data_IF_827735000086
#
_entry.id   IF_827735000086
#
_cell.length_a   1.000
_cell.length_b   1.000
_cell.length_c   1.000
_cell.angle_alpha   90.00
_cell.angle_beta   90.00
_cell.angle_gamma   90.00
#
_symmetry.space_group_name_H-M   'P 1'
#
loop_
_entity.id
_entity.type
_entity.pdbx_description
1 polymer ?
#
# COMPACT_ATOMS: atom_id res chain seq x y z
N UNK A 1 20.73 23.82 -9.53
CA UNK A 1 21.29 22.45 -9.93
C UNK A 1 20.40 21.02 -9.44
N UNK A 2 19.83 21.32 -8.15
CA UNK A 2 19.25 20.21 -7.57
C UNK A 2 17.97 19.04 -7.96
N UNK A 3 17.15 19.86 -9.10
CA UNK A 3 16.33 19.17 -9.68
C UNK A 3 16.82 17.98 -10.57
N UNK A 4 17.63 18.34 -11.07
CA UNK A 4 18.56 16.92 -12.16
C UNK A 4 18.40 16.14 -11.45
N UNK A 5 18.65 15.84 -10.33
CA UNK A 5 19.30 14.98 -9.04
C UNK A 5 17.79 13.73 -9.21
N UNK A 6 16.86 13.97 -9.43
CA UNK A 6 15.75 13.25 -9.01
C UNK A 6 14.78 12.42 -9.96
N UNK A 7 14.99 13.32 -11.12
CA UNK A 7 14.29 13.61 -12.32
C UNK A 7 14.30 12.22 -13.31
N UNK A 8 13.29 11.04 -13.16
CA UNK A 8 13.16 10.07 -13.99
C UNK A 8 12.89 10.35 -15.29
N UNK A 9 13.22 11.40 -15.97
CA UNK A 9 12.77 11.72 -17.42
C UNK A 9 14.44 11.74 -18.37
N UNK A 10 15.46 11.67 -17.29
CA UNK A 10 16.90 12.13 -18.01
C UNK A 10 17.81 10.59 -17.49
N UNK A 11 18.52 10.60 -18.30
CA UNK A 11 19.54 9.78 -17.92
C UNK A 11 19.30 7.99 -18.40
N UNK A 12 19.92 7.32 -17.85
CA UNK A 12 19.92 5.84 -18.09
C UNK A 12 18.67 4.70 -17.42
N UNK A 13 18.06 4.49 -18.28
CA UNK A 13 16.18 4.10 -17.10
C UNK A 13 16.33 3.15 -16.49
N UNK A 14 17.14 2.18 -16.78
CA UNK A 14 17.36 1.03 -15.54
C UNK A 14 18.01 1.57 -14.16
N UNK A 15 18.91 2.52 -14.43
CA UNK A 15 19.08 3.06 -12.92
C UNK A 15 18.69 3.98 -12.63
N UNK A 16 17.64 5.08 -13.32
CA UNK A 16 17.03 5.65 -12.95
C UNK A 16 15.46 5.07 -12.16
N UNK A 17 15.32 4.12 -13.03
CA UNK A 17 14.42 3.07 -12.01
C UNK A 17 14.56 2.39 -10.77
N UNK A 18 15.52 1.69 -10.85
CA UNK A 18 16.44 0.82 -9.76
C UNK A 18 16.79 1.60 -8.61
N UNK A 19 17.53 2.83 -8.72
CA UNK A 19 17.71 3.90 -7.88
C UNK A 19 16.62 4.56 -6.85
N UNK A 20 15.28 4.45 -8.15
CA UNK A 20 13.68 4.97 -7.42
C UNK A 20 13.65 3.50 -6.29
N UNK A 21 13.31 2.63 -7.13
CA UNK A 21 12.61 1.24 -6.39
C UNK A 21 13.31 0.96 -5.31
N UNK A 22 14.69 0.78 -5.29
CA UNK A 22 15.22 0.27 -4.25
C UNK A 22 15.02 0.68 -2.54
N UNK A 23 15.03 2.04 -2.87
CA UNK A 23 14.80 3.13 -1.33
C UNK A 23 13.41 2.66 -1.06
N UNK A 24 12.69 2.88 -2.05
CA UNK A 24 10.69 2.70 -1.42
C UNK A 24 10.91 1.23 -1.29
N UNK A 25 11.54 -0.20 -1.54
CA UNK A 25 11.91 -1.32 -0.72
C UNK A 25 12.34 -1.44 0.27
N UNK A 26 13.33 -0.71 0.51
CA UNK A 26 13.91 -1.04 1.97
C UNK A 26 12.92 -0.15 2.71
N UNK A 27 12.11 1.11 2.28
CA UNK A 27 11.28 1.33 3.05
C UNK A 27 9.93 0.61 3.56
N UNK A 28 9.39 0.01 2.78
CA UNK A 28 8.48 -1.18 2.78
C UNK A 28 8.73 -2.18 3.56
N UNK A 29 10.64 -2.63 4.12
CA UNK A 29 10.46 -3.53 4.38
C UNK A 29 11.00 -3.21 6.33
N UNK A 30 11.52 -1.59 6.13
CA UNK A 30 11.47 -1.29 7.71
C UNK A 30 10.11 -1.07 8.19
N UNK A 31 9.38 -0.98 7.45
CA UNK A 31 7.76 -0.58 8.14
C UNK A 31 7.27 -1.99 8.20
N UNK A 32 7.39 -3.19 7.53
CA UNK A 32 7.23 -4.18 8.00
C UNK A 32 7.54 -4.56 9.39
N UNK A 33 9.36 -4.19 9.41
CA UNK A 33 9.82 -5.11 10.18
C UNK A 33 8.72 -4.33 11.56
N UNK A 34 9.13 -2.96 11.49
CA UNK A 34 8.45 -2.59 12.99
C UNK A 34 7.22 -2.67 13.15
N UNK A 35 6.43 -2.78 12.42
CA UNK A 35 5.06 -3.49 12.71
C UNK A 35 5.03 -4.61 13.14
N UNK A 36 5.45 -5.57 12.97
CA UNK A 36 6.44 -6.96 13.26
C UNK A 36 6.50 -7.05 14.91
N UNK A 37 8.05 -6.03 15.10
CA UNK A 37 8.27 -5.51 16.29
C UNK A 37 7.10 -5.05 17.45
N UNK A 38 6.63 -4.20 16.64
CA UNK A 38 4.82 -3.80 17.85
C UNK A 38 4.01 -4.92 18.31
N UNK A 39 3.83 -5.46 16.96
CA UNK A 39 3.22 -6.50 17.71
C UNK A 39 3.73 -7.65 18.58
N UNK A 40 5.18 -7.86 18.29
CA UNK A 40 5.64 -8.85 19.26
C UNK A 40 5.70 -8.26 20.84
N UNK A 41 6.09 -7.07 20.81
CA UNK A 41 6.54 -6.08 21.88
C UNK A 41 4.97 -5.91 22.57
N UNK A 42 3.82 -5.92 21.94
CA UNK A 42 2.34 -6.00 22.86
C UNK A 42 2.00 -7.32 23.03
N UNK A 43 2.20 -8.28 22.48
CA UNK A 43 2.49 -9.92 23.20
C UNK A 43 3.22 -10.52 23.73
N UNK A 44 4.33 -10.07 24.15
CA UNK A 44 5.17 -10.79 25.04
C UNK A 44 5.05 -9.75 26.84
N UNK A 45 4.84 -8.64 26.30
CA UNK A 45 4.31 -7.56 27.68
C UNK A 45 3.14 -7.29 27.93
N UNK A 46 2.57 -7.54 27.11
CA UNK A 46 0.85 -7.08 27.72
C UNK A 46 0.18 -8.70 27.64
N UNK A 47 0.54 -9.48 26.77
CA UNK A 47 -0.20 -10.66 26.87
C UNK A 47 -1.21 -10.87 24.93
N UNK A 48 -1.84 -11.87 25.72
CA UNK A 48 -2.45 -12.77 24.27
C UNK A 48 -3.65 -12.07 24.02
N UNK A 49 -4.54 -11.35 25.13
CA UNK A 49 -5.72 -10.23 24.86
C UNK A 49 -5.81 -9.02 23.82
N UNK A 50 -4.30 -8.48 24.49
CA UNK A 50 -4.07 -7.14 24.00
C UNK A 50 -3.70 -7.57 22.28
N UNK A 51 -2.84 -8.20 22.13
CA UNK A 51 -2.58 -9.01 21.26
C UNK A 51 -3.50 -9.10 20.13
N UNK A 52 -4.99 -9.74 20.58
CA UNK A 52 -5.72 -10.27 20.09
C UNK A 52 -6.71 -8.73 19.86
N UNK A 53 -6.66 -7.67 20.65
CA UNK A 53 -7.18 -6.75 20.49
C UNK A 53 -6.64 -5.39 19.25
N UNK A 54 -5.32 -5.78 18.77
CA UNK A 54 -4.29 -5.40 18.28
C UNK A 54 -4.93 -5.96 16.29
N UNK A 55 -4.60 -7.11 16.63
CA UNK A 55 -4.71 -8.00 15.42
C UNK A 55 -6.08 -7.87 15.02
N UNK A 56 -7.35 -8.23 15.62
CA UNK A 56 -8.64 -8.35 15.38
C UNK A 56 -8.56 -6.15 14.60
N UNK A 57 -8.32 -5.92 15.28
CA UNK A 57 -8.45 -4.07 14.85
C UNK A 57 -7.47 -4.02 13.20
N UNK A 58 -6.67 -4.37 12.89
CA UNK A 58 -5.82 -4.44 12.05
C UNK A 58 -6.25 -4.04 10.43
N UNK A 59 -7.84 -5.00 10.46
CA UNK A 59 -8.16 -5.24 9.20
C UNK A 59 -8.83 -3.85 8.96
N UNK A 60 -9.79 -3.25 9.61
CA UNK A 60 -10.35 -1.99 9.50
C UNK A 60 -9.07 -0.70 9.47
N UNK A 61 -7.99 -1.08 10.36
CA UNK A 61 -6.91 -0.25 10.24
C UNK A 61 -6.82 0.00 8.46
N UNK A 62 -6.35 -1.17 8.23
CA UNK A 62 -5.43 -1.61 7.15
C UNK A 62 -6.23 -0.70 5.48
N UNK A 63 -8.03 -0.78 5.91
CA UNK A 63 -8.63 -0.51 5.02
C UNK A 63 -9.34 0.80 4.52
N UNK A 64 -8.93 1.47 5.92
CA UNK A 64 -8.88 3.15 5.75
C UNK A 64 -7.92 3.83 5.45
N UNK A 65 -6.37 3.07 6.30
CA UNK A 65 -5.22 3.44 5.82
C UNK A 65 -5.09 3.73 3.99
N UNK A 66 -5.47 2.18 3.58
CA UNK A 66 -5.29 1.70 1.95
C UNK A 66 -6.74 2.59 1.36
N UNK A 67 -7.52 2.79 1.88
CA UNK A 67 -8.49 4.14 0.98
C UNK A 67 -7.80 5.70 0.83
N UNK A 68 -7.09 6.13 2.41
CA UNK A 68 -6.04 7.26 2.10
C UNK A 68 -5.23 7.14 1.24
N UNK A 69 -4.13 6.08 1.21
CA UNK A 69 -3.14 6.01 0.37
C UNK A 69 -3.26 6.00 -1.29
N UNK A 70 -4.73 5.63 -1.58
CA UNK A 70 -5.38 5.55 -3.07
C UNK A 70 -5.52 6.85 -3.36
N UNK A 71 -5.94 7.43 -2.59
CA UNK A 71 -6.06 9.51 -2.71
C UNK A 71 -4.60 10.08 -2.70
N UNK A 72 -3.80 9.86 -1.85
CA UNK A 72 -2.01 10.60 -2.06
C UNK A 72 -1.48 10.01 -3.37
N UNK A 73 -2.02 8.42 -3.83
CA UNK A 73 -1.62 8.34 -5.05
C UNK A 73 -2.02 9.26 -5.79
N UNK A 74 -3.55 9.74 -6.49
CA UNK A 74 -3.67 10.28 -7.02
C UNK A 74 -2.99 11.95 -7.26
N UNK A 75 -2.94 12.67 -5.68
CA UNK A 75 -1.89 13.15 -5.89
C UNK A 75 -0.66 13.39 -6.45
N UNK A 76 -0.11 12.62 -6.30
CA UNK A 76 1.43 11.71 -6.65
C UNK A 76 1.38 11.76 -8.26
N UNK A 77 0.33 10.91 -9.01
CA UNK A 77 0.03 11.24 -10.04
C UNK A 77 0.01 12.95 -10.86
N UNK A 78 -0.64 13.75 -10.49
CA UNK A 78 -0.89 15.23 -10.90
C UNK A 78 0.29 15.93 -10.62
N UNK A 79 1.35 15.58 -9.59
CA UNK A 79 2.65 16.36 -9.07
C UNK A 79 3.89 15.77 -9.91
N UNK A 80 3.34 14.56 -10.36
CA UNK A 80 4.60 14.13 -11.19
C UNK A 80 4.45 14.38 -13.03
N UNK A 81 2.95 13.73 -13.38
CA UNK A 81 3.13 15.18 -14.36
C UNK A 81 3.61 16.31 -14.82
N UNK A 82 2.82 17.14 -13.72
CA UNK A 82 3.20 18.57 -13.98
C UNK A 82 4.87 18.73 -13.22
N UNK A 83 5.83 17.92 -12.66
CA UNK A 83 7.08 17.75 -12.52
C UNK A 83 7.84 17.56 -14.11
N UNK A 84 7.45 16.92 -14.88
CA UNK A 84 7.69 16.18 -15.92
C UNK A 84 7.84 16.83 -16.85
N UNK A 85 6.46 17.78 -16.85
CA UNK A 85 6.20 19.06 -18.12
C UNK A 85 6.82 19.89 -17.86
N UNK A 86 7.52 20.51 -16.61
CA UNK A 86 8.44 21.37 -16.27
C UNK A 86 7.18 22.51 -16.01
N UNK A 87 5.95 22.56 -15.33
CA UNK A 87 5.02 23.35 -15.02
C UNK A 87 4.90 23.27 -13.45
N UNK A 88 5.71 23.82 -13.57
CA UNK A 88 5.79 24.55 -11.90
C UNK A 88 4.86 24.95 -10.54
N UNK A 89 4.09 26.02 -11.65
CA UNK A 89 3.28 26.90 -10.68
C UNK A 89 1.72 25.76 -10.42
N UNK A 90 1.23 25.11 -11.90
CA UNK A 90 0.62 24.12 -11.59
C UNK A 90 0.57 22.46 -10.46
N UNK A 91 1.88 22.25 -10.37
CA UNK A 91 2.53 21.26 -9.39
C UNK A 91 2.95 22.19 -7.84
N UNK A 92 3.00 23.07 -7.96
CA UNK A 92 3.10 23.85 -6.87
C UNK A 92 1.37 23.88 -6.17
N UNK A 93 0.68 24.32 -7.09
CA UNK A 93 -0.91 24.36 -6.73
C UNK A 93 -1.35 22.79 -6.43
N UNK A 94 -1.10 22.07 -6.61
CA UNK A 94 -1.30 20.52 -6.71
C UNK A 94 -1.23 20.18 -5.16
N UNK A 95 0.37 20.83 -5.08
CA UNK A 95 1.43 20.53 -3.79
C UNK A 95 0.40 20.92 -2.48
N UNK A 96 0.13 22.13 -3.02
CA UNK A 96 -0.45 22.78 -1.80
C UNK A 96 -1.71 22.49 -1.61
N UNK A 97 -3.14 22.16 -2.42
CA UNK A 97 -3.71 21.78 -2.42
C UNK A 97 -3.68 19.85 -1.72
N UNK A 98 -2.53 19.19 -1.89
CA UNK A 98 -2.85 17.90 -1.25
C UNK A 98 -2.49 17.92 0.11
N UNK A 99 -1.79 18.67 0.55
CA UNK A 99 -1.77 19.29 1.77
C UNK A 99 -2.95 19.75 2.50
N UNK A 100 -3.35 20.76 1.59
CA UNK A 100 -5.08 21.15 2.35
C UNK A 100 -5.74 19.75 2.63
N UNK A 101 -6.32 19.24 1.45
CA UNK A 101 -6.51 18.00 1.35
C UNK A 101 -6.81 17.21 2.29
N UNK A 102 -5.22 16.78 2.89
CA UNK A 102 -4.53 15.94 3.66
C UNK A 102 -5.24 16.30 5.27
N UNK A 103 -4.82 18.16 5.12
CA UNK A 103 -5.07 18.12 6.54
C UNK A 103 -6.78 18.24 6.91
N UNK A 104 -7.60 18.38 5.80
CA UNK A 104 -9.13 18.60 6.21
C UNK A 104 -9.71 16.95 5.89
N UNK A 105 -8.63 16.17 5.31
CA UNK A 105 -9.15 14.42 5.65
C UNK A 105 -8.94 14.05 7.20
N UNK A 106 -7.46 14.09 7.00
CA UNK A 106 -6.95 13.97 8.34
C UNK A 106 -7.86 14.43 9.70
N UNK A 107 -8.14 15.33 9.57
CA UNK A 107 -8.51 15.81 10.91
C UNK A 107 -10.27 14.92 10.84
N UNK A 108 -11.08 14.91 9.57
CA UNK A 108 -12.61 14.14 9.32
C UNK A 108 -12.07 12.70 10.18
N UNK A 109 -10.81 12.36 9.89
CA UNK A 109 -10.57 11.01 9.98
C UNK A 109 -10.63 10.76 11.41
N UNK A 110 -9.89 11.48 12.19
CA UNK A 110 -9.64 11.70 13.27
C UNK A 110 -10.41 11.67 14.38
N UNK A 111 -11.48 12.51 13.81
CA UNK A 111 -12.96 12.87 14.39
C UNK A 111 -13.98 11.61 13.83
N UNK A 112 -13.81 11.36 12.85
CA UNK A 112 -14.95 10.08 12.85
C UNK A 112 -14.91 9.08 13.60
N UNK A 113 -13.03 8.93 12.88
CA UNK A 113 -12.63 7.27 13.88
C UNK A 113 -12.43 7.27 15.03
N UNK A 114 -12.19 8.22 15.96
CA UNK A 114 -12.13 8.39 17.38
C UNK A 114 -14.05 8.18 18.00
N UNK A 115 -15.16 8.82 17.07
CA UNK A 115 -16.16 8.83 17.41
C UNK A 115 -16.76 7.51 17.36
N UNK A 116 -16.98 6.84 16.37
CA UNK A 116 -17.52 5.65 15.56
C UNK A 116 -16.84 4.56 16.43
N UNK A 117 -15.71 4.40 16.44
CA UNK A 117 -14.72 3.22 17.12
C UNK A 117 -15.70 2.18 17.92
N UNK A 118 -16.21 2.49 18.92
CA UNK A 118 -17.20 1.68 19.90
C UNK A 118 -18.24 1.03 18.59
N UNK A 119 -18.69 1.28 18.44
CA UNK A 119 -19.88 1.32 17.70
C UNK A 119 -19.29 0.02 16.28
N UNK A 120 -18.03 0.96 15.74
CA UNK A 120 -17.63 -0.35 14.50
C UNK A 120 -17.10 -1.20 14.97
N UNK A 121 -16.61 -1.52 16.14
CA UNK A 121 -15.63 -2.68 16.56
C UNK A 121 -17.24 -3.58 16.94
N UNK A 122 -18.43 -3.02 17.81
CA UNK A 122 -19.39 -3.87 18.30
C UNK A 122 -19.91 -4.78 16.72
N UNK A 123 -20.18 -3.53 15.29
CA UNK A 123 -20.94 -4.34 14.48
C UNK A 123 -19.88 -5.33 13.78
N UNK A 124 -18.58 -5.20 14.44
CA UNK A 124 -17.55 -6.42 13.86
C UNK A 124 -17.27 -7.64 14.54
N UNK A 125 -18.62 -7.60 15.88
CA UNK A 125 -18.25 -8.99 16.49
C UNK A 125 -17.11 -9.30 17.58
N UNK A 126 -16.90 -7.98 17.76
CA UNK A 126 -15.70 -8.17 18.48
C UNK A 126 -15.88 -8.72 20.22
N UNK A 127 -15.27 -9.67 20.67
CA UNK A 127 -15.74 -10.15 22.11
C UNK A 127 -15.85 -9.34 23.14
N UNK A 128 -16.43 -9.83 24.31
CA UNK A 128 -16.84 -8.74 24.96
C UNK A 128 -15.53 -8.56 25.70
N UNK A 129 -14.59 -9.14 26.09
CA UNK A 129 -13.56 -9.61 26.69
C UNK A 129 -12.53 -8.92 26.59
N UNK A 130 -12.38 -8.47 24.89
CA UNK A 130 -11.37 -8.05 24.68
C UNK A 130 -12.06 -6.55 23.78
N UNK A 131 -13.04 -6.05 23.92
CA UNK A 131 -13.88 -4.61 23.19
C UNK A 131 -13.09 -3.84 23.93
N UNK A 132 -13.13 -3.82 25.81
CA UNK A 132 -12.04 -2.38 25.86
C UNK A 132 -11.02 -1.95 25.12
N UNK A 133 -10.16 -2.95 25.49
CA UNK A 133 -8.77 -2.80 24.78
C UNK A 133 -8.82 -2.69 23.18
N UNK A 134 -9.89 -3.28 22.91
CA UNK A 134 -9.77 -2.92 21.18
C UNK A 134 -10.13 -1.26 21.30
N UNK A 135 -11.08 -0.60 21.96
CA UNK A 135 -11.40 0.44 21.72
C UNK A 135 -10.61 1.38 22.11
N UNK A 136 -9.76 1.07 23.50
CA UNK A 136 -8.70 2.01 23.93
C UNK A 136 -7.54 1.95 22.61
N UNK A 137 -6.97 1.00 22.13
CA UNK A 137 -5.93 0.69 20.95
C UNK A 137 -6.43 2.16 20.00
N UNK A 138 -7.89 1.25 19.41
CA UNK A 138 -8.05 2.34 18.17
C UNK A 138 -8.49 3.58 18.70
N UNK A 139 -8.99 4.03 19.14
CA UNK A 139 -8.99 5.38 20.12
C UNK A 139 -7.72 6.08 20.17
N UNK A 140 -6.68 5.93 20.51
CA UNK A 140 -5.77 6.08 20.37
C UNK A 140 -4.93 6.43 19.02
N UNK A 141 -4.48 5.25 18.75
CA UNK A 141 -4.34 4.85 16.76
C UNK A 141 -5.04 6.06 16.07
N UNK A 142 -6.61 6.22 15.77
CA UNK A 142 -7.55 7.74 15.55
C UNK A 142 -6.88 8.73 15.89
N UNK A 143 -6.64 8.96 16.52
CA UNK A 143 -6.11 10.33 17.45
C UNK A 143 -4.88 11.17 16.55
N UNK A 144 -4.30 9.74 16.19
CA UNK A 144 -2.81 9.99 15.27
C UNK A 144 -3.11 9.94 13.63
N UNK A 145 -4.56 9.87 13.24
CA UNK A 145 -4.33 9.47 11.82
C UNK A 145 -4.51 10.05 10.95
N UNK A 146 -4.64 11.78 11.62
CA UNK A 146 -3.83 12.92 10.79
C UNK A 146 -2.18 13.31 10.66
N UNK A 147 -1.17 12.37 11.36
CA UNK A 147 0.23 12.34 10.86
C UNK A 147 0.35 11.05 10.20
N UNK A 148 -0.51 10.06 10.08
CA UNK A 148 -0.42 8.89 8.94
C UNK A 148 -0.82 9.36 7.95
N UNK A 149 -1.89 9.92 7.65
CA UNK A 149 -2.51 10.84 6.55
C UNK A 149 -1.45 11.58 5.84
N UNK A 150 -0.82 13.02 6.83
CA UNK A 150 0.18 13.88 6.04
C UNK A 150 1.56 12.93 6.14
N UNK A 151 1.55 12.01 6.23
CA UNK A 151 3.10 11.34 6.26
C UNK A 151 3.11 10.93 5.25
N UNK A 152 1.95 10.23 4.48
CA UNK A 152 1.64 9.36 3.22
C UNK A 152 1.50 10.36 2.15
N UNK A 153 1.03 11.30 2.57
CA UNK A 153 0.88 12.70 1.37
C UNK A 153 2.73 13.59 1.14
N UNK A 154 3.19 13.54 2.29
CA UNK A 154 4.38 14.05 2.25
C UNK A 154 5.72 12.62 1.40
N UNK A 155 5.02 11.87 1.64
CA UNK A 155 5.69 10.73 0.76
C UNK A 155 5.18 10.99 -0.65
N UNK A 156 4.05 11.11 -1.07
CA UNK A 156 3.74 10.74 -2.30
C UNK A 156 4.13 11.62 -2.95
N UNK A 157 4.13 13.03 -2.45
CA UNK A 157 4.77 14.50 -3.45
C UNK A 157 5.96 14.03 -3.11
N UNK A 158 7.10 13.55 -2.63
CA UNK A 158 8.48 13.24 -2.91
C UNK A 158 8.96 12.04 -3.40
N UNK A 159 7.90 11.36 -3.87
CA UNK A 159 8.20 9.86 -4.41
C UNK A 159 7.97 10.53 -5.86
N UNK A 160 6.67 11.73 -6.46
CA UNK A 160 6.60 12.26 -7.49
C UNK A 160 7.42 12.82 -8.31
N UNK A 161 7.97 13.59 -7.53
CA UNK A 161 8.82 14.34 -7.85
C UNK A 161 10.34 13.67 -8.24
N UNK A 162 10.03 12.33 -7.57
CA UNK A 162 11.44 11.09 -7.78
C UNK A 162 12.55 11.23 -6.79
N UNK A 163 11.83 11.70 -5.82
CA UNK A 163 12.62 11.61 -4.44
C UNK A 163 12.46 10.28 -3.51
N UNK A 164 13.23 9.17 -3.59
CA UNK A 164 12.26 8.47 -2.74
C UNK A 164 13.48 7.65 -1.40
N UNK A 165 14.80 8.71 -1.78
CA UNK A 165 15.51 8.20 -0.27
C UNK A 165 15.09 9.31 1.17
N UNK A 166 14.88 10.71 0.70
CA UNK A 166 14.31 11.22 1.87
C UNK A 166 13.24 10.40 2.86
N UNK A 167 12.33 9.88 2.24
CA UNK A 167 11.18 9.58 2.68
C UNK A 167 11.84 8.25 3.61
N UNK A 168 12.59 6.98 3.06
CA UNK A 168 13.69 6.18 3.78
C UNK A 168 13.99 7.03 5.03
N UNK A 169 14.90 7.33 4.47
CA UNK A 169 15.60 8.21 5.93
C UNK A 169 14.49 8.78 7.25
N UNK A 170 13.81 9.11 6.33
CA UNK A 170 12.66 9.97 8.10
C UNK A 170 12.43 8.41 8.50
N UNK A 171 12.10 7.54 7.95
CA UNK A 171 11.01 6.14 7.78
C UNK A 171 11.83 5.15 8.81
N UNK A 172 13.36 5.18 8.50
CA UNK A 172 14.28 4.53 9.20
C UNK A 172 14.33 5.02 10.49
N UNK A 173 14.24 6.61 10.90
CA UNK A 173 14.54 7.28 11.85
C UNK A 173 13.49 6.89 12.58
N UNK A 174 12.33 7.20 12.17
CA UNK A 174 10.81 7.29 13.14
C UNK A 174 10.66 5.51 13.24
N UNK A 175 11.12 4.69 12.96
CA UNK A 175 10.96 3.20 13.25
C UNK A 175 12.10 2.43 14.01
N UNK A 176 13.23 3.76 14.47
CA UNK A 176 14.11 3.73 15.69
C UNK A 176 13.13 4.03 16.92
N UNK A 177 12.96 5.42 16.69
CA UNK A 177 11.83 6.28 17.54
C UNK A 177 10.87 5.59 17.88
N UNK A 178 9.88 4.65 17.14
CA UNK A 178 8.97 3.87 17.48
C UNK A 178 9.14 2.92 18.37
N UNK A 179 10.13 1.72 18.37
CA UNK A 179 10.66 0.62 18.59
C UNK A 179 11.27 1.10 20.29
N UNK A 180 11.76 2.20 20.25
CA UNK A 180 12.22 2.78 21.49
C UNK A 180 10.45 3.62 22.37
N UNK A 181 9.83 3.82 21.72
CA UNK A 181 8.77 4.21 22.85
C UNK A 181 8.01 2.72 23.11
N UNK A 182 7.81 2.11 22.31
CA UNK A 182 7.29 0.62 22.77
C UNK A 182 8.24 0.13 23.67
N UNK A 183 9.42 0.24 23.92
CA UNK A 183 10.18 -0.53 24.68
C UNK A 183 10.17 0.31 26.17
N UNK A 184 9.84 1.19 25.80
CA UNK A 184 9.88 2.38 26.86
C UNK A 184 8.02 2.12 27.83
N UNK A 185 7.31 2.66 27.02
CA UNK A 185 5.72 2.58 27.24
C UNK A 185 5.59 1.16 27.53
N UNK A 186 5.61 -0.01 26.48
CA UNK A 186 4.51 -1.10 27.22
C UNK A 186 5.68 -2.11 27.81
N UNK A 187 7.32 -2.27 27.82
CA UNK A 187 8.12 -3.00 28.35
C UNK A 187 8.90 -2.50 30.25
N UNK A 188 8.64 -0.81 29.88
CA UNK A 188 9.41 -0.55 31.12
C UNK A 188 8.29 0.17 32.14
N UNK A 189 7.45 0.93 30.92
CA UNK A 189 6.47 1.79 32.50
C UNK A 189 5.12 0.91 32.69
N UNK A 190 5.11 -0.18 31.70
CA UNK A 190 4.27 -1.17 31.95
C UNK A 190 2.10 -0.59 31.21
N UNK A 191 2.43 0.54 30.94
CA UNK A 191 1.15 0.56 29.91
C UNK A 191 0.42 -0.38 29.50
N UNK A 192 -0.81 -0.06 29.36
CA UNK A 192 -1.39 -1.16 28.60
C UNK A 192 -1.75 -0.75 27.14
N UNK A 193 -2.34 -1.72 26.09
CA UNK A 193 -2.48 -1.78 24.93
C UNK A 193 -2.34 -0.27 24.17
N UNK A 194 -3.03 0.56 24.50
CA UNK A 194 -3.18 2.04 24.14
C UNK A 194 -1.83 2.66 23.98
N UNK A 195 -1.25 2.32 24.81
CA UNK A 195 0.47 2.85 24.71
C UNK A 195 1.15 2.27 23.55
N UNK A 196 1.05 1.32 22.65
CA UNK A 196 1.72 0.77 21.17
C UNK A 196 1.12 1.75 20.27
N UNK A 197 -0.26 2.45 20.38
CA UNK A 197 -0.79 3.16 19.59
C UNK A 197 -0.47 4.39 19.85
N UNK A 198 -0.23 4.63 21.05
CA UNK A 198 0.69 5.82 21.17
C UNK A 198 1.96 5.72 20.61
N UNK A 199 2.71 5.08 20.87
CA UNK A 199 4.32 4.98 20.23
C UNK A 199 4.35 5.00 18.62
N UNK A 200 3.19 4.51 17.98
CA UNK A 200 2.89 4.62 16.74
C UNK A 200 2.86 6.14 15.98
N UNK A 201 1.58 6.28 16.91
CA UNK A 201 1.20 7.63 16.21
C UNK A 201 2.44 8.57 16.59
N UNK A 202 3.52 9.03 17.41
CA UNK A 202 4.34 9.89 17.85
C UNK A 202 5.41 9.73 16.26
N UNK A 203 5.76 8.23 16.52
CA UNK A 203 6.29 7.78 15.64
C UNK A 203 6.17 8.60 13.97
N UNK A 204 4.73 8.17 13.70
CA UNK A 204 4.44 8.93 12.59
C UNK A 204 3.96 10.50 12.47
N UNK A 205 4.02 11.04 13.39
CA UNK A 205 3.98 12.41 13.90
C UNK A 205 5.72 12.73 13.23
N UNK A 206 6.47 12.16 14.09
CA UNK A 206 8.17 12.23 13.74
C UNK A 206 7.69 12.20 12.19
N UNK A 207 8.27 11.18 11.48
CA UNK A 207 8.26 10.75 9.98
C UNK A 207 7.11 12.33 9.30
N UNK A 208 6.34 12.71 9.59
CA UNK A 208 5.13 13.56 8.92
C UNK A 208 6.08 14.96 9.22
N UNK A 209 6.67 15.11 10.74
CA UNK A 209 7.30 16.36 10.46
C UNK A 209 8.79 16.76 9.77
N UNK A 210 9.33 15.49 9.78
CA UNK A 210 10.64 15.30 9.16
C UNK A 210 10.41 15.37 7.53
N UNK A 211 9.41 15.11 6.87
CA UNK A 211 9.02 15.25 5.37
C UNK A 211 8.90 16.30 5.18
N UNK A 212 8.19 17.42 6.55
CA UNK A 212 7.85 18.47 6.12
C UNK A 212 8.65 19.84 6.06
N UNK A 213 9.75 19.59 7.04
CA UNK A 213 10.63 19.92 7.58
C UNK A 213 11.76 20.06 5.89
N UNK A 214 11.79 19.22 5.15
CA UNK A 214 12.22 19.05 4.52
C UNK A 214 11.53 19.83 3.23
N UNK A 215 10.68 19.62 3.08
CA UNK A 215 9.69 19.97 1.49
C UNK A 215 9.75 21.18 1.86
N UNK A 216 9.97 22.30 3.29
CA UNK A 216 9.84 23.62 3.64
C UNK A 216 11.04 23.92 3.49
N UNK A 217 12.45 23.10 3.61
CA UNK A 217 13.65 23.76 3.42
C UNK A 217 14.52 23.55 2.33
N UNK A 218 13.97 22.84 1.22
CA UNK A 218 14.67 22.16 0.20
C UNK A 218 14.66 23.42 -0.92
N UNK A 219 15.61 23.47 -1.42
CA UNK A 219 15.41 24.65 -2.38
C UNK A 219 15.62 23.81 -3.77
N UNK A 220 14.51 23.91 -4.28
CA UNK A 220 14.03 23.08 -5.44
C UNK A 220 12.67 24.17 -5.79
N UNK A 221 12.12 23.54 -7.31
CA UNK A 221 10.63 23.92 -7.32
C UNK A 221 9.49 23.21 -6.59
N UNK A 222 9.73 22.44 -5.78
CA UNK A 222 8.62 21.40 -5.43
C UNK A 222 8.74 22.01 -4.14
N UNK A 223 9.26 23.54 -3.44
CA UNK A 223 9.26 23.79 -1.88
C UNK A 223 7.70 24.23 -1.55
N UNK A 224 7.57 23.76 -0.33
CA UNK A 224 6.30 24.39 0.30
C UNK A 224 6.47 25.69 0.76
N UNK A 225 5.41 26.32 0.68
CA UNK A 225 5.24 27.63 1.65
C UNK A 225 4.44 27.72 2.59
N UNK A 226 4.50 27.14 4.08
CA UNK A 226 2.94 26.89 4.83
C UNK A 226 1.67 28.02 4.57
N UNK A 227 2.60 29.60 4.14
CA UNK A 227 1.39 30.26 3.88
C UNK A 227 0.68 30.17 2.39
N UNK A 228 1.29 29.38 1.68
CA UNK A 228 0.23 29.16 0.14
C UNK A 228 -0.56 27.66 0.36
N UNK A 229 -0.62 27.30 1.52
CA UNK A 229 -1.19 26.02 2.03
C UNK A 229 -2.68 26.52 1.58
N UNK A 230 -3.16 26.42 0.63
CA UNK A 230 -4.97 26.51 -0.09
C UNK A 230 -5.49 25.45 -0.58
N UNK A 231 -7.08 25.03 -0.67
CA UNK A 231 -7.38 24.46 -1.54
C UNK A 231 -7.67 25.01 -2.80
N UNK A 232 -7.10 24.41 -4.23
CA UNK A 232 -7.62 24.91 -5.35
C UNK A 232 -8.21 24.07 -6.19
N UNK A 233 -9.37 24.13 -6.29
CA UNK A 233 -10.26 23.72 -6.90
C UNK A 233 -10.31 22.87 -7.99
N UNK A 234 -8.66 23.21 -9.05
CA UNK A 234 -8.63 22.63 -10.35
C UNK A 234 -8.30 21.45 -10.19
N UNK A 235 -7.14 21.41 -8.94
CA UNK A 235 -6.15 20.81 -8.86
C UNK A 235 -6.74 19.53 -7.56
N UNK A 236 -7.83 20.28 -6.93
CA UNK A 236 -8.53 19.02 -6.02
C UNK A 236 -9.54 18.46 -6.93
N UNK A 237 -10.19 19.28 -7.78
CA UNK A 237 -11.15 17.71 -8.83
C UNK A 237 -10.25 16.98 -9.10
N UNK A 238 -8.47 16.86 -9.93
CA UNK A 238 -7.85 16.22 -10.72
C UNK A 238 -7.79 15.14 -9.53
N UNK A 239 -6.54 15.95 -8.30
CA UNK A 239 -6.78 14.80 -6.61
C UNK A 239 -7.49 13.72 -7.14
N UNK A 240 -8.85 13.85 -6.97
CA UNK A 240 -9.93 13.30 -6.47
C UNK A 240 -10.04 12.50 -7.65
N UNK A 241 -9.97 12.87 -9.50
CA UNK A 241 -10.43 12.09 -10.00
C UNK A 241 -9.56 11.17 -10.29
N UNK A 242 -8.25 10.99 -9.82
CA UNK A 242 -7.27 10.30 -9.89
C UNK A 242 -6.87 9.04 -8.67
N UNK A 243 -7.25 9.97 -7.77
CA UNK A 243 -7.06 9.08 -6.24
C UNK A 243 -8.31 8.73 -5.97
N UNK A 244 -9.10 9.17 -5.50
CA UNK A 244 -10.70 8.26 -5.10
C UNK A 244 -10.74 6.86 -5.92
N UNK A 245 -10.80 6.71 -7.19
CA UNK A 245 -10.87 5.63 -7.65
C UNK A 245 -9.44 3.82 -7.15
N UNK A 246 -8.63 4.80 -6.83
CA UNK A 246 -7.37 4.05 -6.35
C UNK A 246 -7.78 3.57 -5.06
N UNK A 247 -8.17 5.00 -4.13
CA UNK A 247 -8.67 4.81 -2.79
C UNK A 247 -10.06 3.65 -2.58
N UNK A 248 -10.95 3.44 -3.62
CA UNK A 248 -11.87 2.37 -3.83
C UNK A 248 -11.52 1.13 -3.98
N UNK A 249 -10.75 1.01 -4.70
CA UNK A 249 -9.84 -0.31 -5.73
C UNK A 249 -9.29 -0.97 -4.37
N UNK A 250 -8.56 -0.20 -3.36
CA UNK A 250 -7.76 -0.66 -2.46
C UNK A 250 -8.83 -0.99 -1.57
N UNK A 251 -9.63 -0.56 -0.80
CA UNK A 251 -10.65 -1.06 -0.16
C UNK A 251 -11.52 -2.23 -0.05
N UNK A 252 -12.04 -2.16 -1.69
CA UNK A 252 -12.88 -3.16 -2.21
C UNK A 252 -12.54 -4.55 -1.73
N UNK A 253 -10.74 -4.14 -2.47
CA UNK A 253 -9.94 -5.54 -2.63
C UNK A 253 -9.47 -5.94 -0.88
N UNK A 254 -9.64 -5.09 -0.12
CA UNK A 254 -9.16 -5.91 1.34
C UNK A 254 -10.82 -5.95 1.78
N UNK A 255 -11.68 -5.45 1.44
CA UNK A 255 -12.81 -6.37 1.75
C UNK A 255 -13.35 -7.70 1.51
N UNK A 256 -12.76 -7.72 0.05
CA UNK A 256 -12.86 -9.27 -0.62
C UNK A 256 -12.11 -10.28 -0.19
N UNK A 257 -10.68 -9.73 0.28
CA UNK A 257 -9.63 -10.21 1.25
C UNK A 257 -10.37 -11.05 2.65
N UNK A 258 -11.48 -10.54 3.58
CA UNK A 258 -11.76 -10.48 4.65
C UNK A 258 -13.23 -12.09 3.97
N UNK A 259 -13.83 -11.75 2.62
CA UNK A 259 -14.34 -13.09 2.28
C UNK A 259 -13.87 -14.41 2.39
N UNK A 260 -12.70 -14.21 1.94
CA UNK A 260 -11.77 -14.96 1.70
C UNK A 260 -11.27 -15.99 2.65
N UNK A 261 -10.96 -14.94 3.39
CA UNK A 261 -10.06 -15.61 4.94
C UNK A 261 -11.61 -16.05 5.61
N UNK A 262 -12.45 -15.87 5.61
CA UNK A 262 -13.89 -16.10 6.34
C UNK A 262 -14.12 -17.97 6.00
N UNK A 263 -13.99 -18.13 4.44
CA UNK A 263 -13.96 -19.29 3.92
C UNK A 263 -12.86 -20.44 4.38
N UNK A 264 -11.51 -19.83 4.28
CA UNK A 264 -10.55 -20.45 5.14
C UNK A 264 -11.03 -20.91 6.56
N UNK A 265 -11.44 -20.01 7.12
CA UNK A 265 -11.49 -20.43 8.52
C UNK A 265 -12.36 -21.59 8.50
N UNK A 266 -13.27 -21.84 7.93
CA UNK A 266 -14.00 -22.47 7.59
C UNK A 266 -13.82 -24.25 7.59
N UNK A 267 -12.70 -24.25 7.15
CA UNK A 267 -11.63 -25.60 7.33
C UNK A 267 -11.27 -25.81 8.66
N UNK A 268 -11.46 -25.21 9.52
CA UNK A 268 -10.70 -25.38 10.84
C UNK A 268 -9.72 -24.61 11.44
N UNK A 269 -9.25 -24.75 12.72
CA UNK A 269 -8.33 -24.18 13.11
C UNK A 269 -7.00 -24.18 12.68
N UNK A 270 -6.43 -25.38 12.36
CA UNK A 270 -5.21 -25.70 11.44
C UNK A 270 -5.09 -25.33 10.02
N UNK A 271 -6.21 -24.97 9.14
CA UNK A 271 -6.37 -24.26 8.26
C UNK A 271 -5.96 -23.21 8.24
N UNK A 272 -6.80 -22.22 9.38
CA UNK A 272 -6.48 -21.16 9.53
C UNK A 272 -5.32 -20.70 10.29
N UNK A 273 -4.69 -21.19 10.74
CA UNK A 273 -3.47 -21.26 11.57
C UNK A 273 -2.38 -21.40 9.88
N UNK A 274 -2.05 -22.47 9.35
CA UNK A 274 -1.49 -22.61 8.55
C UNK A 274 -1.23 -21.63 7.10
N UNK A 275 -2.38 -21.20 6.72
CA UNK A 275 -2.55 -19.90 5.66
C UNK A 275 -2.44 -18.36 6.12
N UNK A 276 -2.53 -18.32 7.32
CA UNK A 276 -2.01 -17.21 8.42
C UNK A 276 -0.38 -17.10 8.46
N UNK A 277 0.26 -18.01 8.43
CA UNK A 277 1.63 -18.38 8.52
C UNK A 277 1.85 -17.61 7.13
N UNK A 278 1.06 -18.50 6.55
CA UNK A 278 1.50 -18.03 4.60
C UNK A 278 1.13 -16.64 4.26
N UNK A 279 0.28 -15.97 4.83
CA UNK A 279 -0.21 -14.23 4.74
C UNK A 279 0.50 -13.74 5.49
N UNK A 280 1.48 -13.75 6.59
CA UNK A 280 3.01 -13.33 6.87
C UNK A 280 4.34 -13.24 5.95
N UNK A 281 4.33 -14.19 5.22
CA UNK A 281 5.31 -14.78 4.03
C UNK A 281 5.12 -13.72 2.78
N UNK A 282 3.85 -14.31 2.53
CA UNK A 282 3.28 -12.89 1.38
C UNK A 282 3.07 -11.63 1.56
N UNK A 283 3.31 -10.89 2.45
CA UNK A 283 3.62 -9.82 2.76
C UNK A 283 4.85 -9.12 2.48
N UNK A 284 5.73 -10.09 2.77
CA UNK A 284 7.44 -10.04 2.59
C UNK A 284 7.70 -10.06 0.95
N UNK A 285 6.96 -11.25 0.85
CA UNK A 285 6.82 -11.43 -1.17
C UNK A 285 6.31 -10.19 -2.14
N UNK A 286 5.53 -9.79 -1.42
CA UNK A 286 4.61 -8.93 -2.18
C UNK A 286 5.42 -7.39 -2.26
N UNK A 287 6.35 -7.08 -1.50
CA UNK A 287 7.40 -5.84 -1.55
C UNK A 287 7.72 -5.34 -2.93
N UNK A 288 8.55 -6.22 -3.20
CA UNK A 288 9.32 -6.06 -5.15
C UNK A 288 8.15 -5.57 -5.50
N UNK A 289 6.71 -6.28 -5.32
CA UNK A 289 5.84 -5.52 -6.39
C UNK A 289 5.25 -4.19 -6.45
N UNK A 290 4.88 -3.75 -5.35
CA UNK A 290 4.63 -2.62 -4.93
C UNK A 290 5.67 -1.58 -4.90
N UNK A 291 6.81 -1.88 -4.91
CA UNK A 291 7.90 -1.04 -5.09
C UNK A 291 7.98 -0.53 -6.43
N UNK A 292 8.41 -1.80 -7.46
CA UNK A 292 7.71 -1.25 -9.25
C UNK A 292 6.61 -1.00 -9.56
N UNK A 293 5.75 -1.53 -8.79
CA UNK A 293 4.55 -0.52 -9.31
C UNK A 293 4.39 0.76 -8.85
N UNK A 294 5.30 1.58 -7.97
CA UNK A 294 5.34 2.62 -7.89
C UNK A 294 6.36 3.45 -8.72
N UNK A 295 7.06 2.84 -8.41
CA UNK A 295 8.51 3.75 -9.97
C UNK A 295 7.44 3.38 -11.14
N UNK A 296 7.11 2.55 -11.35
CA UNK A 296 6.45 2.78 -12.43
C UNK A 296 5.40 3.78 -12.71
N UNK A 297 4.35 4.00 -11.79
CA UNK A 297 3.45 5.05 -11.55
C UNK A 297 4.11 6.09 -11.91
N UNK A 298 5.12 6.62 -11.21
CA UNK A 298 5.75 7.73 -11.01
C UNK A 298 6.88 8.25 -12.36
N UNK A 299 7.40 7.05 -12.92
CA UNK A 299 8.11 7.12 -14.48
C UNK A 299 7.28 7.52 -15.41
N UNK A 300 6.40 6.77 -15.33
CA UNK A 300 5.08 7.09 -16.82
C UNK A 300 5.03 8.55 -16.53
N UNK A 301 3.99 9.08 -15.34
CA UNK A 301 4.12 10.26 -15.15
C UNK A 301 4.78 11.19 -15.31
N UNK A 302 5.93 11.25 -14.73
CA UNK A 302 6.66 12.30 -15.16
C UNK A 302 7.17 12.25 -16.55
N UNK A 303 7.76 11.09 -17.17
CA UNK A 303 8.26 10.97 -18.91
C UNK A 303 6.61 11.21 -19.88
N UNK A 304 5.53 10.97 -19.72
CA UNK A 304 4.58 11.28 -19.78
C UNK A 304 4.13 12.86 -20.29
N UNK A 305 4.50 13.55 -19.17
CA UNK A 305 4.31 15.00 -18.78
C UNK A 305 5.47 15.78 -19.46
N UNK A 306 6.52 14.88 -19.55
CA UNK A 306 7.65 15.55 -20.43
C UNK A 306 7.79 15.45 -22.55
N UNK A 307 6.69 14.59 -22.66
CA UNK A 307 6.40 13.65 -23.80
C UNK A 307 7.37 13.17 -24.10
N UNK A 308 8.42 12.26 -23.79
CA UNK A 308 9.20 11.39 -23.79
C UNK A 308 8.47 10.24 -24.02
N UNK A 309 7.73 9.88 -24.71
CA UNK A 309 6.92 8.80 -25.55
C UNK A 309 8.05 7.19 -25.64
N UNK A 310 9.17 7.90 -26.27
CA UNK A 310 10.06 6.40 -26.47
C UNK A 310 10.50 5.67 -25.05
N UNK A 311 10.79 7.03 -24.19
CA UNK A 311 11.43 6.79 -23.00
C UNK A 311 10.31 5.94 -22.07
N UNK A 312 9.02 6.28 -22.42
CA UNK A 312 8.13 5.55 -21.52
C UNK A 312 7.81 3.80 -22.09
N UNK A 313 7.63 3.71 -23.12
CA UNK A 313 7.74 2.49 -24.01
C UNK A 313 8.95 1.40 -23.48
N UNK A 314 10.35 2.16 -23.54
CA UNK A 314 11.63 1.29 -22.87
C UNK A 314 11.19 0.97 -21.76
N UNK A 315 11.07 1.55 -20.94
CA UNK A 315 10.96 1.93 -19.32
C UNK A 315 9.99 0.80 -18.46
N UNK A 316 8.57 1.38 -19.34
CA UNK A 316 7.60 -0.23 -19.04
C UNK A 316 7.93 -1.19 -19.40
N UNK A 317 8.79 -1.99 -19.77
CA UNK A 317 8.75 -2.90 -21.02
C UNK A 317 10.25 -3.74 -19.93
N UNK A 318 10.87 -2.56 -19.47
CA UNK A 318 11.80 -2.80 -17.92
C UNK A 318 11.41 -3.26 -17.01
N UNK A 319 10.72 -2.60 -16.27
CA UNK A 319 9.97 -2.40 -15.43
C UNK A 319 8.65 -3.29 -14.80
N UNK A 320 8.32 -3.89 -16.01
CA UNK A 320 7.60 -5.00 -16.01
C UNK A 320 8.29 -6.36 -15.66
N UNK A 321 9.45 -6.66 -17.14
CA UNK A 321 10.29 -7.44 -16.81
C UNK A 321 10.73 -7.47 -15.63
N UNK A 322 11.57 -6.77 -14.87
CA UNK A 322 12.47 -6.73 -13.51
C UNK A 322 10.93 -7.04 -12.38
N UNK A 323 10.18 -6.52 -12.74
CA UNK A 323 8.86 -7.11 -10.98
C UNK A 323 8.84 -8.41 -11.48
N UNK A 324 8.25 -9.32 -12.43
CA UNK A 324 7.79 -9.87 -12.73
C UNK A 324 9.13 -11.58 -12.67
N UNK A 325 10.28 -10.95 -13.06
CA UNK A 325 11.03 -11.83 -12.84
C UNK A 325 11.38 -11.50 -11.09
N UNK A 326 11.70 -10.78 -10.59
CA UNK A 326 11.75 -10.76 -9.16
C UNK A 326 10.70 -11.53 -7.97
N UNK A 327 9.71 -11.53 -9.18
CA UNK A 327 8.10 -11.94 -8.35
C UNK A 327 8.21 -13.54 -8.34
N UNK A 328 8.45 -14.06 -9.70
CA UNK A 328 8.42 -15.26 -10.06
C UNK A 328 9.42 -16.14 -8.96
N UNK A 329 11.07 -15.17 -9.12
CA UNK A 329 11.83 -16.13 -8.13
C UNK A 329 11.67 -16.07 -6.92
N UNK A 330 11.11 -15.42 -6.04
CA UNK A 330 10.60 -15.50 -4.66
C UNK A 330 9.18 -16.37 -5.00
N UNK A 331 8.59 -16.35 -5.81
CA UNK A 331 7.44 -17.52 -5.96
C UNK A 331 8.29 -19.01 -5.99
N UNK A 332 8.87 -19.13 -6.81
CA UNK A 332 9.89 -20.73 -6.86
C UNK A 332 10.42 -21.04 -5.43
N UNK A 333 11.49 -19.66 -4.98
CA UNK A 333 12.11 -20.11 -3.85
C UNK A 333 11.00 -20.49 -2.72
N UNK A 334 9.80 -20.00 -2.93
CA UNK A 334 8.35 -19.98 -1.83
C UNK A 334 8.36 -21.40 -2.16
N UNK A 335 7.96 -21.85 -3.45
CA UNK A 335 7.34 -23.82 -3.38
C UNK A 335 8.72 -24.55 -3.05
N UNK A 336 9.51 -24.28 -3.13
CA UNK A 336 10.75 -25.24 -2.82
C UNK A 336 11.36 -25.48 -1.14
N UNK A 337 11.14 -24.01 -0.72
CA UNK A 337 10.70 -24.15 0.82
C UNK A 337 9.95 -24.00 1.33
N UNK A 338 8.59 -24.16 1.13
CA UNK A 338 7.40 -23.86 1.46
C UNK A 338 7.02 -24.69 2.72
N UNK A 339 7.28 -26.23 3.38
CA UNK A 339 7.41 -26.50 4.61
C UNK A 339 8.25 -26.11 5.49
N UNK A 340 9.38 -25.39 5.09
CA UNK A 340 10.60 -24.97 6.09
C UNK A 340 9.94 -23.68 6.18
N UNK A 341 9.94 -22.47 5.21
CA UNK A 341 8.77 -21.45 5.58
C UNK A 341 7.47 -21.21 6.56
N UNK A 342 6.35 -22.25 6.47
CA UNK A 342 5.68 -22.03 7.19
C UNK A 342 5.93 -22.33 8.73
N UNK A 343 6.75 -23.76 8.88
CA UNK A 343 7.30 -24.15 10.18
C UNK A 343 7.77 -22.94 10.98
N UNK A 344 8.16 -21.86 10.23
CA UNK A 344 9.16 -20.58 11.08
C UNK A 344 7.89 -19.92 11.94
N UNK A 345 6.38 -19.99 11.81
CA UNK A 345 5.05 -19.46 12.25
C UNK A 345 4.55 -20.60 13.13
N UNK A 346 4.62 -22.18 12.89
CA UNK A 346 3.55 -22.99 13.61
C UNK A 346 4.69 -24.29 13.42
N UNK A 347 4.71 -24.62 14.81
CA UNK A 347 4.85 -26.32 14.97
C UNK A 347 3.95 -27.24 14.84
N UNK A 348 2.81 -26.96 14.38
CA UNK A 348 1.47 -28.01 14.02
C UNK A 348 1.45 -28.78 13.06
N UNK A 349 2.32 -29.93 12.86
CA UNK A 349 2.51 -30.70 11.78
C UNK A 349 1.25 -30.86 10.60
N UNK A 350 -0.13 -30.40 11.14
CA UNK A 350 -1.69 -29.94 10.66
C UNK A 350 -1.47 -28.78 9.59
N UNK A 351 -1.00 -28.00 10.17
CA UNK A 351 -0.62 -26.43 10.19
C UNK A 351 -0.29 -26.43 9.03
N UNK A 352 1.16 -26.77 9.06
CA UNK A 352 1.78 -26.70 7.98
C UNK A 352 1.54 -27.52 7.16
N UNK A 353 0.92 -28.51 6.53
CA UNK A 353 0.71 -29.07 5.49
C UNK A 353 -0.56 -28.32 5.05
N UNK A 354 -1.87 -27.89 5.65
CA UNK A 354 -2.34 -26.94 4.80
C UNK A 354 -1.49 -25.50 4.13
N UNK A 355 -0.43 -24.91 5.02
CA UNK A 355 -0.13 -23.60 4.62
C UNK A 355 1.05 -24.02 3.35
N UNK A 356 1.42 -25.26 3.29
CA UNK A 356 2.48 -25.56 2.59
C UNK A 356 1.56 -25.95 1.05
N UNK A 357 0.28 -26.60 1.44
CA UNK A 357 -0.47 -26.76 0.32
C UNK A 357 -1.56 -25.36 -0.73
N UNK A 358 -1.82 -24.74 0.42
CA UNK A 358 -1.86 -23.04 -0.10
C UNK A 358 -1.13 -22.38 -1.21
N UNK A 359 0.65 -22.59 -0.13
CA UNK A 359 1.52 -21.52 -0.88
C UNK A 359 2.06 -22.49 -1.92
N UNK A 360 2.01 -23.46 -2.47
CA UNK A 360 2.54 -24.15 -3.27
C UNK A 360 1.62 -23.48 -4.51
N UNK A 361 0.10 -23.86 -4.42
CA UNK A 361 -0.65 -23.95 -5.21
C UNK A 361 -0.66 -22.11 -6.05
N UNK A 362 -0.36 -20.73 -5.01
CA UNK A 362 -0.44 -19.94 -5.41
C UNK A 362 1.07 -19.92 -5.87
N UNK A 363 2.29 -19.50 -5.62
CA UNK A 363 3.28 -18.74 -5.23
C UNK A 363 4.29 -18.89 -7.23
N UNK A 364 3.69 -20.05 -7.61
CA UNK A 364 4.20 -19.95 -9.10
C UNK A 364 3.45 -19.20 -9.85
N UNK A 365 2.75 -17.89 -9.52
CA UNK A 365 1.78 -17.29 -10.57
C UNK A 365 1.98 -15.73 -9.65
N UNK A 366 3.40 -15.90 -9.11
CA UNK A 366 3.53 -14.70 -8.51
C UNK A 366 3.62 -13.57 -9.68
N UNK A 367 4.37 -13.79 -10.70
CA UNK A 367 4.19 -12.87 -12.18
C UNK A 367 3.35 -12.82 -12.46
N UNK A 368 2.11 -13.18 -12.37
CA UNK A 368 0.98 -12.51 -12.82
C UNK A 368 0.33 -11.49 -12.10
N UNK A 369 0.62 -11.77 -10.70
CA UNK A 369 0.11 -10.62 -9.64
C UNK A 369 0.68 -9.41 -9.73
N UNK A 370 2.50 -9.63 -10.12
CA UNK A 370 3.22 -8.58 -10.07
C UNK A 370 2.64 -7.52 -11.36
N UNK A 371 2.27 -8.30 -12.65
CA UNK A 371 2.23 -7.55 -13.93
C UNK A 371 0.82 -7.01 -14.17
N UNK A 372 -0.37 -7.70 -13.04
CA UNK A 372 -1.17 -7.14 -13.21
C UNK A 372 -1.23 -5.58 -12.21
N UNK A 373 -0.72 -5.62 -11.02
CA UNK A 373 0.24 -4.89 -10.41
C UNK A 373 0.96 -3.47 -11.12
N UNK A 374 1.92 -3.78 -11.90
CA UNK A 374 2.78 -2.85 -12.80
C UNK A 374 2.05 -2.26 -13.68
N UNK A 375 0.75 -3.14 -14.54
CA UNK A 375 0.31 -2.25 -15.31
C UNK A 375 -1.23 -1.69 -15.07
N UNK A 376 -1.39 -1.63 -13.54
CA UNK A 376 -1.99 -0.64 -12.81
C UNK A 376 -1.38 0.40 -12.47
N UNK A 377 -0.25 0.31 -12.17
CA UNK A 377 0.79 1.20 -11.71
C UNK A 377 0.80 2.21 -12.49
N UNK A 378 1.34 1.24 -14.56
CA UNK A 378 1.38 2.10 -15.68
C UNK A 378 0.46 2.97 -15.75
N UNK A 379 -1.30 2.16 -15.58
CA UNK A 379 -2.47 3.14 -15.98
C UNK A 379 -2.49 4.27 -14.95
N UNK A 380 -2.38 4.12 -13.85
CA UNK A 380 -2.19 5.29 -12.80
C UNK A 380 -1.62 6.33 -13.54
N UNK A 381 -0.30 6.07 -13.74
CA UNK A 381 0.40 7.34 -14.15
C UNK A 381 0.04 7.66 -15.06
N UNK A 382 -0.54 7.14 -15.81
CA UNK A 382 -1.23 7.60 -17.34
C UNK A 382 -2.41 8.12 -17.07
N UNK A 383 -2.93 8.70 -15.99
CA UNK A 383 -4.43 9.20 -15.29
C UNK A 383 -5.55 8.48 -15.92
N UNK A 384 -5.20 7.46 -16.50
CA UNK A 384 -6.40 6.50 -16.28
C UNK A 384 -6.71 5.14 -15.33
N UNK A 385 -6.75 5.96 -13.95
CA UNK A 385 -7.08 5.47 -12.71
C UNK A 385 -8.49 4.43 -12.41
N UNK A 386 -9.18 4.77 -13.25
CA UNK A 386 -10.15 3.74 -13.54
C UNK A 386 -10.56 2.45 -14.08
N UNK A 387 -9.68 2.26 -14.74
CA UNK A 387 -9.08 1.16 -15.93
C UNK A 387 -8.78 0.10 -15.09
N UNK A 388 -7.56 0.13 -14.00
CA UNK A 388 -7.20 -0.68 -12.72
C UNK A 388 -8.56 -0.99 -11.77
N UNK A 389 -9.11 -0.23 -11.43
CA UNK A 389 -9.95 -0.04 -10.45
C UNK A 389 -11.54 -1.12 -11.10
N UNK A 390 -11.46 -0.93 -12.26
CA UNK A 390 -12.62 -1.42 -12.28
C UNK A 390 -12.09 -2.99 -13.09
N UNK A 391 -10.65 -3.13 -13.44
CA UNK A 391 -10.57 -4.31 -13.75
C UNK A 391 -10.56 -5.32 -12.30
N UNK A 392 -9.79 -4.56 -11.59
CA UNK A 392 -9.56 -5.48 -10.47
C UNK A 392 -10.59 -5.56 -9.30
N UNK A 393 -11.72 -4.73 -9.39
CA UNK A 393 -13.11 -5.20 -8.88
C UNK A 393 -13.74 -6.00 -9.26
N UNK A 394 -13.67 -6.07 -10.86
CA UNK A 394 -14.31 -7.53 -11.58
C UNK A 394 -13.94 -8.35 -11.32
N UNK A 395 -12.23 -8.52 -11.40
CA UNK A 395 -11.67 -9.69 -11.37
C UNK A 395 -11.48 -10.48 -9.46
N UNK A 396 -10.68 -9.52 -9.32
CA UNK A 396 -10.00 -9.57 -7.45
C UNK A 396 -11.64 -9.84 -6.46
N UNK A 397 -12.60 -9.46 -7.09
CA UNK A 397 -13.54 -8.70 -5.66
C UNK A 397 -14.95 -9.63 -6.40
N UNK A 398 -15.47 -9.34 -7.63
CA UNK A 398 -16.74 -9.67 -7.75
C UNK A 398 -16.45 -11.45 -8.25
N UNK A 399 -15.73 -11.44 -8.99
CA UNK A 399 -15.36 -13.12 -9.37
C UNK A 399 -14.94 -13.62 -8.55
N UNK A 400 -14.03 -13.39 -7.69
CA UNK A 400 -13.38 -14.42 -7.04
C UNK A 400 -14.60 -14.40 -5.82
N UNK A 401 -15.08 -13.58 -5.20
CA UNK A 401 -16.19 -13.87 -4.46
C UNK A 401 -16.99 -15.32 -4.94
N UNK A 402 -17.54 -14.54 -6.25
CA UNK A 402 -18.67 -15.47 -6.82
C UNK A 402 -18.02 -17.01 -6.72
N UNK A 403 -16.76 -17.33 -7.00
CA UNK A 403 -15.88 -18.10 -7.73
C UNK A 403 -15.73 -19.40 -6.51
N UNK A 404 -15.29 -18.64 -5.43
CA UNK A 404 -15.14 -19.42 -3.89
C UNK A 404 -16.56 -19.69 -3.73
N UNK A 405 -17.87 -18.95 -3.48
CA UNK A 405 -19.14 -19.32 -3.19
C UNK A 405 -19.74 -20.26 -4.16
N UNK A 406 -19.47 -20.70 -5.01
CA UNK A 406 -19.95 -21.46 -5.81
C UNK A 406 -18.90 -22.80 -5.72
N UNK A 407 -17.81 -22.56 -6.01
CA UNK A 407 -16.57 -24.24 -5.83
C UNK A 407 -16.48 -24.54 -4.95
N UNK A 408 -16.81 -24.01 -3.55
CA UNK A 408 -16.08 -24.64 -2.25
C UNK A 408 -17.70 -25.46 -1.92
N UNK A 409 -18.66 -25.18 -2.63
CA UNK A 409 -19.82 -26.06 -2.10
C UNK A 409 -19.92 -26.82 -3.68
N UNK A 410 -19.36 -27.56 -4.20
CA UNK A 410 -19.11 -28.19 -5.02
C UNK A 410 -18.19 -29.34 -4.84
N UNK A 411 -17.03 -28.74 -4.37
CA UNK A 411 -15.75 -29.76 -3.87
C UNK A 411 -15.03 -28.38 -2.55
N UNK A 412 -15.38 -29.19 -2.01
CA UNK A 412 -15.16 -28.35 -0.21
C UNK A 412 -13.81 -28.65 -0.01
N UNK A 413 -12.66 -28.02 -0.19
CA UNK A 413 -11.06 -28.60 -0.07
C UNK A 413 -10.66 -27.12 -0.08
N UNK A 414 -9.65 -27.14 0.97
CA UNK A 414 -8.60 -25.23 0.93
C UNK A 414 -7.79 -25.30 -0.76
N UNK A 415 -7.60 -26.00 -1.03
CA UNK A 415 -7.42 -26.08 -2.71
C UNK A 415 -8.21 -25.11 -3.81
N UNK A 416 -9.46 -25.12 -3.52
CA UNK A 416 -10.39 -24.72 -4.09
C UNK A 416 -10.26 -23.23 -3.82
N UNK A 417 -10.28 -23.12 -2.77
CA UNK A 417 -10.20 -21.39 -2.04
C UNK A 417 -8.72 -21.06 -2.92
N UNK A 418 -8.04 -21.83 -2.42
CA UNK A 418 -6.40 -21.20 -3.05
C UNK A 418 -6.18 -20.95 -4.65
N UNK A 419 -6.87 -22.10 -5.74
CA UNK A 419 -6.85 -21.43 -6.57
C UNK A 419 -7.57 -20.47 -7.11
N UNK A 420 -8.59 -19.86 -6.33
CA UNK A 420 -8.76 -18.56 -6.52
C UNK A 420 -7.67 -17.29 -7.16
N UNK A 421 -6.61 -17.22 -6.21
CA UNK A 421 -5.63 -16.12 -6.65
C UNK A 421 -5.46 -16.81 -7.84
N UNK A 422 -4.62 -17.46 -8.48
CA UNK A 422 -4.16 -17.59 -9.91
C UNK A 422 -5.27 -17.50 -10.60
N UNK A 423 -6.43 -18.16 -10.16
CA UNK A 423 -7.46 -17.94 -11.60
C UNK A 423 -7.43 -16.07 -11.89
N UNK A 424 -7.94 -15.56 -10.77
CA UNK A 424 -8.51 -13.88 -10.55
C UNK A 424 -7.14 -13.65 -11.03
N UNK A 425 -5.78 -13.54 -10.98
CA UNK A 425 -4.59 -12.99 -11.28
C UNK A 425 -4.36 -13.34 -12.59
N UNK A 426 -5.08 -14.46 -13.52
CA UNK A 426 -4.83 -14.89 -15.01
C UNK A 426 -5.68 -13.87 -15.58
N UNK A 427 -6.82 -13.55 -15.41
CA UNK A 427 -7.73 -13.01 -15.58
C UNK A 427 -7.66 -11.55 -15.73
N UNK A 428 -7.23 -10.83 -14.84
CA UNK A 428 -7.21 -9.37 -14.90
C UNK A 428 -5.95 -9.13 -15.65
N UNK A 429 -4.79 -10.20 -15.69
CA UNK A 429 -3.56 -10.10 -16.53
C UNK A 429 -3.75 -9.83 -17.85
N UNK A 430 -5.02 -10.39 -18.56
CA UNK A 430 -5.26 -11.08 -19.90
C UNK A 430 -5.90 -9.47 -20.21
N UNK A 431 -6.99 -9.53 -18.89
CA UNK A 431 -7.95 -8.14 -19.72
C UNK A 431 -6.80 -7.10 -19.54
N UNK A 432 -6.02 -7.10 -18.77
CA UNK A 432 -5.11 -5.52 -18.79
C UNK A 432 -3.73 -5.82 -19.72
N UNK A 433 -3.38 -6.88 -20.60
CA UNK A 433 -2.64 -6.73 -21.73
C UNK A 433 -3.48 -6.76 -22.59
N UNK A 434 -4.70 -6.96 -23.15
CA UNK A 434 -5.50 -6.58 -23.71
C UNK A 434 -5.85 -5.16 -24.23
N UNK A 435 -5.72 -4.63 -23.03
CA UNK A 435 -6.16 -3.03 -22.72
C UNK A 435 -4.85 -2.51 -23.39
N UNK A 436 -3.58 -2.81 -22.59
CA UNK A 436 -2.45 -2.11 -22.33
C UNK A 436 -1.80 -2.22 -24.12
N UNK A 437 -2.51 -3.03 -25.03
CA UNK A 437 -1.47 -3.14 -26.36
C UNK A 437 -3.22 -2.68 -27.17
N UNK A 438 -4.10 -2.56 -26.75
CA UNK A 438 -5.27 -2.01 -28.15
C UNK A 438 -5.49 -0.59 -27.65
N UNK A 439 -5.38 -0.50 -26.09
CA UNK A 439 -5.50 1.58 -26.31
C UNK A 439 -4.82 2.24 -26.69
N UNK A 440 -5.16 3.37 -26.68
CA UNK A 440 -4.41 4.03 -26.49
C UNK A 440 -3.75 4.83 -26.08
N UNK A 441 -3.36 4.69 -25.15
CA UNK A 441 -3.37 5.36 -23.64
C UNK A 441 -2.07 5.97 -23.38
N UNK A 442 -1.11 6.50 -24.83
CA UNK A 442 0.05 7.11 -24.40
C UNK A 442 -0.46 8.40 -25.33
N UNK A 443 -0.74 8.50 -25.97
CA UNK A 443 -1.47 9.64 -26.90
C UNK A 443 -2.75 10.50 -26.41
N UNK A 444 -3.44 9.46 -25.62
CA UNK A 444 -4.71 10.06 -25.07
C UNK A 444 -4.54 10.81 -23.89
N UNK A 445 -3.69 10.18 -23.09
CA UNK A 445 -2.67 11.36 -22.06
C UNK A 445 -2.50 12.68 -22.82
N UNK A 446 -2.12 13.52 -24.17
CA UNK A 446 -1.57 14.18 -24.26
C UNK A 446 -2.78 15.05 -24.55
N UNK A 447 -4.09 14.62 -25.18
CA UNK A 447 -5.72 15.01 -25.57
C UNK A 447 -5.64 15.15 -24.25
N UNK A 448 -5.76 14.86 -23.17
CA UNK A 448 -6.61 14.70 -21.73
C UNK A 448 -5.47 16.00 -20.96
N UNK A 449 -4.27 16.18 -21.01
CA UNK A 449 -3.81 17.47 -20.81
C UNK A 449 -4.05 18.53 -21.24
N UNK A 450 -3.91 18.48 -22.54
CA UNK A 450 -4.23 19.91 -23.35
C UNK A 450 -5.78 20.38 -22.83
N UNK A 451 -6.45 19.82 -22.40
CA UNK A 451 -7.49 20.39 -21.96
C UNK A 451 -7.89 20.59 -20.17
N UNK A 452 -6.94 20.15 -19.32
CA UNK A 452 -7.07 20.50 -18.15
C UNK A 452 -6.69 21.55 -18.09
#
# INVERSE_FOLDING_TARGET
MHSKRYSLTEGSIWKAMLFFAFPVFLGNVFQQLYNTFDAWCVGNYIGDDALAAVSSSGSLIFMMVSFFNGVAMGAGVVIARSFGAKQYDTMNKAIHTAIAFGLVTGVMLTVAGVALTPTILRWMGTPAEVLPQSIAYFRYYFCGAIFTVMYNIFVGILHAVGDSKHPLYYLIFSAFVNIVLDMLFVAVLGFGVGSAAIATTISQGVSALLCLLHLVRVDAPYRVSIRKIRLDKTSLVEIIRYGLPSGVQNSVIALANVVVQANINSFGKAAMAGCGSYSKLEGFAFLPVTCFTQALSTFVGQNLGAHRHDRVKKGVGFGIACSCIMAELIGVLSYLFAPQLISLFSDSQESIAFGTQHMRTICLFYCLLAFSHCIAGIMRGAGKATVPMFTMLACWCLFRVTYISVAVKLVNQLTTVSWAYPITWTLSSIIFLIYFLKADWIHNFDRDFKQA
#
